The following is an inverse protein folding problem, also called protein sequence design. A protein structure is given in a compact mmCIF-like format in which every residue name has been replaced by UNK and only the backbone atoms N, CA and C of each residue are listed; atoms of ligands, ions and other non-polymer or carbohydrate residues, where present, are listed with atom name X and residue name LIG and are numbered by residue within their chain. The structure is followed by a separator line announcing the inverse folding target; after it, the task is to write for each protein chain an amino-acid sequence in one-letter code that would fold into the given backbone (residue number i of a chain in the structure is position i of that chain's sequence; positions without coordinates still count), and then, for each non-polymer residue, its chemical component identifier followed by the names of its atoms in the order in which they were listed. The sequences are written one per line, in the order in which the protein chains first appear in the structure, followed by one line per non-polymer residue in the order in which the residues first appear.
data_IF_907047991378
#
_entry.id   IF_907047991378
#
_cell.length_a   1.000
_cell.length_b   1.000
_cell.length_c   1.000
_cell.angle_alpha   90.00
_cell.angle_beta   90.00
_cell.angle_gamma   90.00
#
_symmetry.space_group_name_H-M   'P 1'
#
loop_
_entity.id
_entity.type
_entity.pdbx_description
1 polymer ?
#
# COMPACT_ATOMS: atom_id res chain seq x y z
N UNK A 1 -13.40 9.47 -6.66
CA UNK A 1 -12.11 8.36 -6.15
C UNK A 1 -10.31 8.87 -6.47
N UNK A 2 -9.68 9.35 -5.76
CA UNK A 2 -8.41 9.38 -5.94
C UNK A 2 -7.59 8.49 -6.20
N UNK A 3 -6.57 8.52 -7.23
CA UNK A 3 -5.41 6.85 -6.87
C UNK A 3 -4.24 7.36 -7.19
N UNK A 4 -3.54 7.05 -6.28
CA UNK A 4 -1.78 7.36 -6.45
C UNK A 4 -0.91 6.74 -7.47
N UNK A 5 -0.17 7.77 -8.37
CA UNK A 5 0.28 6.60 -9.72
C UNK A 5 1.17 5.80 -9.42
N UNK A 6 1.44 5.17 -7.90
CA UNK A 6 2.33 4.22 -7.70
C UNK A 6 3.56 4.39 -9.01
N UNK A 7 4.61 5.22 -8.00
CA UNK A 7 5.97 5.29 -8.67
C UNK A 7 7.04 4.02 -7.76
N UNK A 8 7.83 3.55 -8.67
CA UNK A 8 8.34 3.90 -10.24
C UNK A 8 7.43 3.26 -11.47
N UNK A 9 6.82 1.75 -11.08
CA UNK A 9 6.20 1.30 -12.46
C UNK A 9 4.81 1.74 -12.61
N UNK A 10 4.56 2.86 -12.27
CA UNK A 10 3.04 3.85 -12.30
C UNK A 10 1.77 2.52 -12.58
N UNK A 11 2.04 1.44 -11.50
CA UNK A 11 0.64 0.87 -11.48
C UNK A 11 -0.75 1.41 -11.40
N UNK A 12 -0.52 2.02 -10.47
CA UNK A 12 -1.73 3.41 -9.72
C UNK A 12 -2.19 3.66 -11.29
N UNK A 13 -1.31 4.78 -12.02
CA UNK A 13 -1.71 5.48 -13.33
C UNK A 13 -2.46 4.35 -14.23
N UNK A 14 -1.63 2.98 -14.72
CA UNK A 14 -1.37 2.18 -15.58
C UNK A 14 -2.67 1.21 -15.37
N UNK A 15 -2.85 0.40 -13.97
CA UNK A 15 -4.57 -0.58 -13.80
C UNK A 15 -4.92 -0.17 -13.26
N UNK A 16 -5.12 0.80 -12.20
CA UNK A 16 -5.83 1.40 -10.57
C UNK A 16 -6.99 2.18 -11.26
N UNK A 17 -6.35 3.10 -12.10
CA UNK A 17 -7.10 3.80 -12.80
C UNK A 17 -7.76 3.08 -13.84
N UNK A 18 -7.46 2.56 -14.80
CA UNK A 18 -8.19 2.11 -15.74
C UNK A 18 -8.89 0.99 -15.75
N UNK A 19 -8.84 0.04 -14.51
CA UNK A 19 -9.83 -0.77 -13.97
C UNK A 19 -10.96 -0.34 -13.23
N UNK A 20 -10.68 1.09 -12.40
CA UNK A 20 -11.98 1.94 -11.40
C UNK A 20 -12.64 2.79 -12.95
N UNK A 21 -12.23 3.33 -13.89
CA UNK A 21 -12.60 3.58 -15.36
C UNK A 21 -13.73 2.92 -15.70
N UNK A 22 -12.72 1.44 -16.32
CA UNK A 22 -13.86 0.81 -16.66
C UNK A 22 -14.96 0.43 -16.12
N UNK A 23 -15.17 0.17 -14.78
CA UNK A 23 -16.48 -0.34 -14.10
C UNK A 23 -17.08 1.14 -13.61
N UNK A 24 -17.06 2.57 -14.43
CA UNK A 24 -17.75 3.54 -13.82
C UNK A 24 -17.79 4.48 -12.64
N UNK A 25 -16.18 4.14 -12.05
CA UNK A 25 -16.15 5.26 -11.09
C UNK A 25 -15.07 6.43 -11.22
N UNK A 26 -16.11 7.31 -10.78
CA UNK A 26 -15.32 8.75 -11.11
C UNK A 26 -13.83 9.01 -10.84
N UNK A 27 -13.02 8.83 -11.38
CA UNK A 27 -11.47 8.45 -10.72
C UNK A 27 -10.80 9.95 -11.05
N UNK A 28 -9.87 10.38 -10.14
CA UNK A 28 -8.70 11.28 -10.20
C UNK A 28 -7.70 11.05 -10.14
N UNK A 29 -6.74 10.64 -11.02
CA UNK A 29 -5.13 10.25 -10.96
C UNK A 29 -4.25 11.47 -10.52
N UNK A 30 -3.34 10.92 -9.58
CA UNK A 30 -2.61 11.50 -8.60
C UNK A 30 -1.11 11.42 -8.25
N UNK A 31 -0.57 12.34 -8.56
CA UNK A 31 1.35 11.87 -8.10
C UNK A 31 1.28 11.18 -6.60
N UNK A 32 1.64 10.26 -5.97
CA UNK A 32 2.17 9.74 -4.92
C UNK A 32 2.41 10.54 -3.58
N UNK A 33 3.17 11.69 -4.00
CA UNK A 33 3.38 13.10 -3.09
C UNK A 33 2.06 13.89 -2.96
N UNK A 34 0.97 13.78 -3.70
CA UNK A 34 -0.15 14.68 -3.86
C UNK A 34 -0.98 13.97 -2.41
N UNK A 35 -1.04 12.86 -2.06
CA UNK A 35 -1.99 12.46 -1.07
C UNK A 35 -2.22 13.32 0.10
N UNK A 36 -1.41 14.07 0.56
CA UNK A 36 -1.20 15.03 2.10
C UNK A 36 -2.49 15.88 1.53
N UNK A 37 -2.46 16.36 0.41
CA UNK A 37 -3.15 17.44 -0.13
C UNK A 37 -4.48 17.38 -0.51
N UNK A 38 -4.84 15.96 -0.91
CA UNK A 38 -6.37 15.91 -1.00
C UNK A 38 -6.85 15.25 0.34
N UNK A 39 -5.90 14.83 1.47
CA UNK A 39 -6.91 14.75 2.71
C UNK A 39 -6.75 16.09 3.82
N UNK A 40 -5.84 16.71 3.56
CA UNK A 40 -5.63 17.93 4.18
C UNK A 40 -7.32 18.72 3.62
N UNK A 41 -8.20 18.56 2.58
CA UNK A 41 -9.08 19.48 2.32
C UNK A 41 -10.37 18.48 2.39
N UNK A 42 -9.81 17.45 2.77
CA UNK A 42 -11.50 16.94 3.35
C UNK A 42 -12.04 16.16 2.64
N UNK A 43 -10.96 15.75 1.34
CA UNK A 43 -11.47 15.00 -0.29
C UNK A 43 -11.44 13.32 -0.13
N UNK A 44 -10.92 13.21 0.89
CA UNK A 44 -10.91 11.86 1.36
C UNK A 44 -11.14 11.17 2.98
N UNK A 45 -12.54 10.25 2.81
CA UNK A 45 -13.01 10.01 3.68
C UNK A 45 -12.48 8.56 4.43
N UNK A 46 -12.16 7.78 3.37
CA UNK A 46 -10.87 6.61 3.98
C UNK A 46 -9.94 5.85 2.57
N UNK A 47 -9.32 5.37 3.56
CA UNK A 47 -7.84 4.40 2.43
C UNK A 47 -8.90 3.36 1.88
N UNK A 48 -7.88 2.82 1.00
CA UNK A 48 -7.93 1.16 0.59
C UNK A 48 -6.66 0.91 -0.16
N UNK A 49 -5.98 0.07 0.30
CA UNK A 49 -5.09 -0.55 -0.72
C UNK A 49 -5.28 -2.26 -0.51
N UNK A 50 -4.24 -2.57 -0.80
CA UNK A 50 -4.10 -3.88 -1.34
C UNK A 50 -3.24 -4.20 -0.34
N UNK A 51 -2.16 -5.70 -0.07
CA UNK A 51 -1.57 -6.24 0.68
C UNK A 51 -1.14 -7.44 -0.56
N UNK A 52 0.42 -7.31 0.03
CA UNK A 52 1.47 -8.50 -0.84
C UNK A 52 1.61 -9.37 0.07
N UNK A 53 1.75 -9.14 1.50
CA UNK A 53 2.08 -10.10 2.93
C UNK A 53 1.37 -9.57 4.01
N UNK A 54 0.67 -10.51 4.98
CA UNK A 54 0.50 -9.64 6.11
C UNK A 54 0.79 -10.88 7.19
N UNK A 55 2.06 -10.58 8.07
CA UNK A 55 2.56 -10.81 8.94
C UNK A 55 1.54 -11.54 10.65
N UNK A 56 1.75 -12.29 11.05
CA UNK A 56 1.12 -12.93 12.17
C UNK A 56 0.15 -11.63 12.93
N UNK A 57 1.18 -10.30 13.21
CA UNK A 57 0.51 -9.30 14.06
C UNK A 57 -0.13 -8.48 13.32
N UNK A 58 -0.61 -8.57 12.20
CA UNK A 58 -1.18 -7.64 11.65
C UNK A 58 -0.69 -6.78 10.74
N UNK A 59 0.74 -6.52 10.97
CA UNK A 59 1.74 -5.73 9.93
C UNK A 59 1.49 -6.33 8.35
N UNK A 60 1.44 -5.16 7.65
CA UNK A 60 1.29 -5.34 6.36
C UNK A 60 2.44 -5.16 5.28
N UNK A 61 3.04 -5.52 4.41
CA UNK A 61 3.93 -5.35 3.53
C UNK A 61 2.77 -5.34 2.05
N UNK A 62 2.81 -3.99 1.15
CA UNK A 62 2.36 -3.78 0.16
C UNK A 62 3.39 -2.83 -0.58
N UNK A 63 2.98 -2.59 -1.78
CA UNK A 63 3.51 -1.77 -2.50
C UNK A 63 4.10 -0.51 -1.85
N UNK A 64 5.46 -0.34 -2.28
CA UNK A 64 6.16 1.21 -1.96
C UNK A 64 4.86 2.43 -1.99
N UNK A 65 5.59 3.02 -1.20
CA UNK A 65 4.52 4.24 -0.39
C UNK A 65 3.29 3.98 0.31
N UNK A 66 2.84 3.05 0.33
CA UNK A 66 1.46 2.38 1.26
C UNK A 66 2.08 2.45 2.83
N UNK A 67 3.01 2.71 3.41
CA UNK A 67 3.12 3.11 4.51
C UNK A 67 3.08 4.59 5.23
N UNK A 68 3.91 5.44 3.97
CA UNK A 68 3.15 6.77 4.06
C UNK A 68 2.24 7.48 3.87
N UNK A 69 1.25 6.62 3.15
CA UNK A 69 -0.24 7.50 3.42
C UNK A 69 -0.57 6.61 4.14
N UNK A 70 -0.52 5.68 4.70
CA UNK A 70 -0.49 5.14 6.40
C UNK A 70 -0.59 6.07 7.40
N UNK A 71 0.15 6.54 7.44
CA UNK A 71 0.70 7.46 8.54
C UNK A 71 -0.05 9.29 8.01
N UNK A 72 -0.05 9.10 7.06
CA UNK A 72 -0.33 10.63 6.49
C UNK A 72 -2.65 10.30 6.83
N UNK A 73 -2.96 9.24 6.31
CA UNK A 73 -4.27 8.91 6.91
C UNK A 73 -4.53 9.20 8.79
N UNK A 74 -3.81 8.32 9.45
CA UNK A 74 -3.55 8.62 10.75
C UNK A 74 -3.47 10.15 11.41
N UNK A 75 -2.84 10.67 10.74
CA UNK A 75 -2.32 12.34 10.74
C UNK A 75 -3.70 12.95 10.68
N UNK A 76 -4.39 12.69 10.18
CA UNK A 76 -5.51 13.24 9.47
C UNK A 76 -6.81 12.71 9.93
N UNK A 77 -6.94 11.73 10.75
CA UNK A 77 -7.58 11.32 11.23
C UNK A 77 -8.55 10.12 10.24
N UNK A 78 -8.19 9.83 9.18
CA UNK A 78 -9.19 9.51 8.12
C UNK A 78 -8.77 7.42 8.53
N UNK A 79 -9.68 6.61 8.14
CA UNK A 79 -9.27 5.62 8.57
C UNK A 79 -8.65 4.73 7.43
N UNK A 80 -7.86 3.54 7.52
CA UNK A 80 -6.97 2.69 6.33
C UNK A 80 -7.48 1.58 6.53
N UNK A 81 -7.84 1.03 5.37
CA UNK A 81 -8.04 -0.04 5.16
C UNK A 81 -7.26 -0.70 4.14
N UNK A 82 -6.74 -2.15 4.55
CA UNK A 82 -6.55 -3.34 4.11
C UNK A 82 -7.17 -4.27 2.75
N UNK A 83 -7.06 -4.61 1.79
CA UNK A 83 -7.84 -5.49 1.29
C UNK A 83 -6.89 -6.65 0.17
N UNK A 84 -7.04 -7.40 1.14
CA UNK A 84 -6.67 -9.02 0.48
C UNK A 84 -6.80 -10.28 0.50
N UNK A 85 -7.07 -11.38 -0.09
CA UNK A 85 -7.25 -13.00 0.22
C UNK A 85 -6.61 -13.28 1.26
N UNK A 86 -7.18 -14.13 1.88
CA UNK A 86 -6.34 -14.67 3.54
C UNK A 86 -5.50 -15.69 2.55
N UNK A 87 -5.07 -16.02 1.39
CA UNK A 87 -3.57 -16.52 1.26
C UNK A 87 -3.02 -15.56 1.39
N UNK A 88 -2.12 -14.72 1.80
CA UNK A 88 -1.65 -13.48 1.86
C UNK A 88 -1.35 -13.20 2.90
N UNK A 89 -2.10 -13.94 3.97
CA UNK A 89 -1.54 -14.19 5.35
C UNK A 89 -0.99 -15.28 5.54
N UNK A 90 0.56 -15.17 6.30
CA UNK A 90 1.68 -15.73 6.69
C UNK A 90 2.05 -15.51 8.27
N UNK A 91 0.72 -16.44 8.76
CA UNK A 91 1.32 -17.20 10.56
C UNK A 91 2.66 -17.47 10.39
N UNK A 92 3.44 -17.66 9.84
CA UNK A 92 4.76 -18.38 10.17
C UNK A 92 5.57 -16.73 10.37
N UNK A 93 5.21 -15.66 9.43
CA UNK A 93 5.80 -14.72 9.66
C UNK A 93 5.72 -13.73 10.97
N UNK A 94 6.26 -13.37 12.23
CA UNK A 94 5.77 -12.96 13.39
C UNK A 94 5.75 -11.52 13.15
N UNK A 95 6.05 -10.70 12.70
CA UNK A 95 5.84 -9.39 12.03
C UNK A 95 6.52 -8.41 11.31
N UNK A 96 6.21 -7.69 10.98
CA UNK A 96 6.68 -6.55 9.28
C UNK A 96 8.37 -6.93 9.82
N UNK A 97 9.15 -6.84 10.50
CA UNK A 97 10.39 -6.50 10.07
C UNK A 97 11.45 -7.94 9.72
N UNK A 98 10.44 -9.13 9.94
CA UNK A 98 10.57 -10.72 9.57
C UNK A 98 10.39 -10.21 7.74
N UNK A 99 9.37 -9.62 7.30
CA UNK A 99 9.22 -9.80 6.29
C UNK A 99 10.31 -9.17 4.87
N UNK A 100 10.63 -10.08 4.06
CA UNK A 100 12.03 -10.03 3.28
C UNK A 100 11.69 -8.91 2.26
N UNK A 101 12.08 -8.06 1.95
CA UNK A 101 11.12 -6.89 0.83
C UNK A 101 12.01 -6.85 -0.19
N UNK A 102 12.01 -6.88 -1.32
CA UNK A 102 12.78 -7.28 -2.84
C UNK A 102 13.40 -5.59 -3.12
N UNK A 103 14.52 -5.58 -3.16
CA UNK A 103 15.15 -4.22 -3.50
C UNK A 103 15.43 -4.41 -5.42
N UNK A 104 14.75 -3.86 -6.33
CA UNK A 104 14.32 -3.37 -7.65
C UNK A 104 15.84 -3.15 -8.22
N UNK A 105 15.25 -2.85 -9.57
CA UNK A 105 16.93 -2.57 -10.53
C UNK A 105 16.66 -0.74 -10.51
N UNK A 106 17.53 -0.19 -10.03
CA UNK A 106 17.32 1.62 -10.23
C UNK A 106 17.13 2.33 -10.86
N UNK A 107 17.02 1.75 -12.45
CA UNK A 107 16.59 1.79 -13.63
C UNK A 107 15.61 2.35 -13.37
N UNK A 108 14.97 1.32 -13.24
CA UNK A 108 13.34 1.94 -12.77
C UNK A 108 13.01 3.32 -12.34
N UNK A 109 14.22 3.93 -11.15
CA UNK A 109 13.88 5.15 -11.16
C UNK A 109 14.40 6.24 -11.93
N UNK A 110 15.58 5.90 -12.37
CA UNK A 110 16.50 6.72 -13.22
C UNK A 110 15.83 6.95 -14.69
N UNK A 111 15.42 5.54 -15.33
CA UNK A 111 15.70 5.63 -16.83
C UNK A 111 13.87 5.67 -17.46
N UNK A 112 13.19 4.72 -16.39
CA UNK A 112 12.30 4.28 -16.65
C UNK A 112 11.11 5.18 -16.75
N UNK A 113 10.42 5.63 -18.31
CA UNK A 113 9.33 6.57 -18.72
C UNK A 113 9.68 7.83 -19.24
N UNK A 114 11.14 7.81 -19.26
CA UNK A 114 11.65 8.92 -19.50
C UNK A 114 12.44 8.63 -21.11
N UNK A 115 12.59 10.33 -22.03
CA UNK A 115 13.26 9.24 -23.41
C UNK A 115 14.28 9.38 -23.29
N UNK A 116 14.94 10.29 -21.84
CA UNK A 116 16.49 10.61 -21.41
C UNK A 116 16.64 9.99 -20.61
N UNK A 117 17.86 9.70 -19.85
CA UNK A 117 17.99 9.58 -17.98
C UNK A 117 17.97 10.93 -17.19
N UNK A 118 16.69 11.06 -16.34
CA UNK A 118 16.49 11.90 -15.52
C UNK A 118 17.07 12.36 -14.12
N UNK A 119 18.18 11.33 -14.23
CA UNK A 119 19.44 11.72 -12.90
C UNK A 119 20.47 11.89 -13.45
N UNK A 120 21.04 12.65 -12.81
CA UNK A 120 22.93 12.59 -13.07
C UNK A 120 23.49 11.27 -13.35
N UNK A 121 24.46 11.14 -14.32
CA UNK A 121 25.31 9.62 -14.01
C UNK A 121 25.89 9.50 -12.81
N UNK A 122 26.16 7.96 -12.29
CA UNK A 122 26.57 8.14 -11.19
C UNK A 122 25.88 8.38 -9.99
N UNK A 123 24.67 9.02 -9.83
CA UNK A 123 24.30 8.68 -8.50
C UNK A 123 23.55 7.75 -8.38
N UNK A 124 23.22 7.11 -7.34
CA UNK A 124 23.10 5.90 -6.85
C UNK A 124 21.36 6.29 -6.38
N UNK A 125 20.02 4.93 -6.75
CA UNK A 125 19.16 5.10 -6.11
C UNK A 125 18.50 4.14 -5.43
N UNK A 126 17.48 4.20 -4.23
CA UNK A 126 17.25 2.83 -3.35
C UNK A 126 16.14 2.60 -4.65
N UNK A 127 15.28 1.38 -4.40
CA UNK A 127 14.10 0.95 -5.30
C UNK A 127 13.65 -0.35 -4.31
N UNK A 128 13.59 -0.13 -3.51
CA UNK A 128 12.71 -1.50 -2.24
C UNK A 128 11.36 -1.09 -3.03
N UNK A 129 10.60 -2.76 -3.78
CA UNK A 129 9.27 -3.04 -4.36
C UNK A 129 7.82 -2.10 -3.26
N UNK A 130 8.37 -2.83 -1.91
CA UNK A 130 7.21 -2.89 -0.90
C UNK A 130 8.13 -2.08 0.50
N UNK A 131 6.93 -1.62 1.12
CA UNK A 131 7.06 -1.14 2.08
C UNK A 131 6.48 -2.14 3.79
N UNK A 132 6.69 -1.68 4.96
CA UNK A 132 5.96 -2.31 5.82
C UNK A 132 5.02 -1.34 6.64
N UNK A 133 4.18 -1.31 6.45
CA UNK A 133 2.89 -0.97 7.36
C UNK A 133 2.46 -1.20 8.53
N UNK A 134 3.03 -1.00 9.92
CA UNK A 134 2.36 -1.10 11.09
C UNK A 134 0.96 -1.28 11.93
N UNK A 135 0.83 -1.97 12.04
CA UNK A 135 -0.70 -2.93 12.14
C UNK A 135 -1.42 -1.40 13.09
N UNK A 136 -1.01 -0.99 13.97
CA UNK A 136 -1.42 0.61 14.95
C UNK A 136 -1.87 1.15 13.85
N UNK A 137 -1.50 1.53 12.57
CA UNK A 137 -1.60 2.33 11.69
C UNK A 137 -2.85 1.57 11.02
N UNK A 138 -3.21 0.71 10.68
CA UNK A 138 -4.63 -0.35 9.91
C UNK A 138 -5.78 -0.42 10.55
N UNK A 139 -6.63 0.69 10.11
CA UNK A 139 -8.10 0.26 11.22
C UNK A 139 -8.83 -0.82 10.77
N UNK A 140 -8.64 -1.49 9.60
CA UNK A 140 -8.89 -3.10 9.27
C UNK A 140 -8.55 -3.61 8.29
N UNK A 141 -8.65 -5.08 8.38
CA UNK A 141 -7.63 -6.03 7.49
C UNK A 141 -9.04 -6.33 6.79
N UNK A 142 -9.82 -6.69 5.54
CA UNK A 142 -10.68 -7.05 4.74
C UNK A 142 -10.25 -8.36 3.68
N UNK A 143 -10.73 -9.51 3.76
CA UNK A 143 -10.43 -10.46 3.22
C UNK A 143 -12.10 -11.42 2.86
N UNK A 144 -11.75 -12.17 1.91
CA UNK A 144 -13.10 -12.90 1.68
C UNK A 144 -13.95 -13.81 2.73
N UNK A 145 -12.78 -13.91 3.70
CA UNK A 145 -13.92 -14.20 5.00
C UNK A 145 -14.20 -13.42 5.88
N UNK A 146 -14.52 -12.08 5.67
CA UNK A 146 -14.51 -11.16 6.54
C UNK A 146 -13.68 -10.16 7.15
N UNK A 147 -14.15 -8.98 7.80
CA UNK A 147 -13.47 -7.89 8.31
C UNK A 147 -12.71 -8.72 9.64
N UNK A 148 -11.26 -8.26 9.83
CA UNK A 148 -10.30 -8.05 11.11
C UNK A 148 -9.72 -6.53 11.38
N UNK A 149 -10.23 -6.28 12.83
CA UNK A 149 -9.82 -5.07 12.98
C UNK A 149 -8.63 -5.19 14.49
N UNK A 150 -7.86 -4.31 14.86
CA UNK A 150 -6.95 -4.57 16.02
C UNK A 150 -7.51 -5.23 17.16
N UNK A 151 -9.03 -4.66 17.50
CA UNK A 151 -9.76 -5.52 18.72
C UNK A 151 -9.65 -7.24 18.12
N UNK A 152 -9.77 -7.79 17.34
CA UNK A 152 -9.10 -9.10 16.67
C UNK A 152 -8.46 -9.63 16.64
N UNK A 153 -6.98 -8.82 16.17
CA UNK A 153 -5.72 -9.82 16.37
C UNK A 153 -5.32 -10.39 17.16
N UNK A 154 -6.16 -10.96 18.39
CA UNK A 154 -5.52 -11.94 19.06
C UNK A 154 -6.38 -13.39 18.53
N UNK A 155 -7.16 -12.73 17.90
CA UNK A 155 -8.53 -14.51 17.22
C UNK A 155 -7.12 -14.62 15.58
N UNK A 156 -6.36 -13.87 15.06
CA UNK A 156 -5.39 -14.48 13.97
C UNK A 156 -4.20 -15.64 14.55
N UNK A 157 -4.18 -15.33 16.07
CA UNK A 157 -3.49 -16.40 16.58
C UNK A 157 -3.98 -17.72 17.10
N UNK A 158 -5.15 -17.36 17.11
CA UNK A 158 -6.06 -18.78 17.31
C UNK A 158 -6.20 -20.12 16.65
N UNK A 159 -5.71 -21.00 16.50
CA UNK A 159 -5.87 -22.11 15.71
C UNK A 159 -7.43 -22.60 15.47
N UNK A 160 -7.82 -22.02 15.15
CA UNK A 160 -9.49 -22.29 15.38
C UNK A 160 -10.31 -21.64 14.30
N UNK A 161 -9.49 -21.16 13.19
CA UNK A 161 -10.47 -20.54 11.93
C UNK A 161 -9.80 -20.98 10.33
N UNK A 162 -9.73 -22.61 10.32
CA UNK A 162 -9.92 -22.75 9.12
C UNK A 162 -11.23 -23.35 8.49
#
# INVERSE_FOLDING_TARGET
MFADETRPLLQGARLTAYELQKVGVDVTLICDNMASTVMRKGWVQAVVVGCDRVAANGDTANKIGTSGVAILARYYGIPFYVLGPTSTIDLNCPDGDSIVIEERNPKEITDMWYASRMAPEGVKAYNPAFDVTPHDLITAIITEKGIRSEEHTSELQSPGII
#
